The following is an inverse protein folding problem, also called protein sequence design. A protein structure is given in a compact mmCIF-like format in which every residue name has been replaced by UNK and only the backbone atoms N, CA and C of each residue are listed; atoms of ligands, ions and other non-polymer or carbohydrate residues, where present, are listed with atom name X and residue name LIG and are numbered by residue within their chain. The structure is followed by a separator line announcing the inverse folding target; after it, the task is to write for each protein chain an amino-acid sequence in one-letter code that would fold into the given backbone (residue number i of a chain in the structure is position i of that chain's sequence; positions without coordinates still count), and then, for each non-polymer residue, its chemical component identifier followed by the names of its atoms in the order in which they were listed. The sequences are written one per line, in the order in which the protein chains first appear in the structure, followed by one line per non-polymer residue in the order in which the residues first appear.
data_IF_321786912744
#
_entry.id   IF_321786912744
#
_cell.length_a   1.000
_cell.length_b   1.000
_cell.length_c   1.000
_cell.angle_alpha   90.00
_cell.angle_beta   90.00
_cell.angle_gamma   90.00
#
_symmetry.space_group_name_H-M   'P 1'
#
loop_
_entity.id
_entity.type
_entity.pdbx_description
1 polymer ?
#
# COMPACT_ATOMS: atom_id res chain seq x y z
N UNK A 1 -7.20 11.58 -3.78
CA UNK A 1 -6.01 11.27 -2.91
C UNK A 1 -5.86 10.01 -2.02
N UNK A 2 -4.91 9.55 -2.87
CA UNK A 2 -4.76 8.19 -2.29
C UNK A 2 -4.02 8.17 -0.90
N UNK A 3 -4.39 7.34 0.01
CA UNK A 3 -3.93 7.19 0.94
C UNK A 3 -3.01 6.09 1.63
N UNK A 4 -2.04 5.32 2.48
CA UNK A 4 -1.77 3.95 2.57
C UNK A 4 -2.06 3.94 4.04
N UNK A 5 -2.42 2.51 4.12
CA UNK A 5 -2.88 2.10 5.45
C UNK A 5 -2.23 0.59 5.78
N UNK A 6 -1.85 0.64 6.97
CA UNK A 6 -0.81 -0.74 7.05
C UNK A 6 -1.89 -1.59 7.88
N UNK A 7 -2.31 -2.60 7.92
CA UNK A 7 -2.83 -3.76 8.04
C UNK A 7 -1.73 -4.35 9.46
N UNK A 8 -2.20 -3.95 10.84
CA UNK A 8 -2.10 -4.07 11.87
C UNK A 8 -2.19 -5.30 12.73
N UNK A 9 -3.21 -5.72 12.59
CA UNK A 9 -3.63 -6.91 13.12
C UNK A 9 -3.24 -8.18 12.92
N UNK A 10 -3.04 -9.05 13.70
CA UNK A 10 -2.54 -10.32 13.10
C UNK A 10 -3.61 -11.20 13.51
N UNK A 11 -3.44 -12.69 12.81
CA UNK A 11 -3.04 -12.74 11.67
C UNK A 11 -3.21 -11.93 10.64
N UNK A 12 -4.08 -11.66 9.84
CA UNK A 12 -4.87 -11.11 8.84
C UNK A 12 -6.31 -10.22 9.43
N UNK A 13 -6.66 -9.65 8.29
CA UNK A 13 -7.92 -8.74 8.01
C UNK A 13 -8.17 -8.99 6.60
N UNK A 14 -9.94 -9.19 6.80
CA UNK A 14 -10.49 -9.50 5.63
C UNK A 14 -11.01 -8.53 4.79
N UNK A 15 -10.90 -8.37 3.32
CA UNK A 15 -11.18 -7.45 2.55
C UNK A 15 -12.84 -7.78 2.28
N UNK A 16 -13.48 -7.07 2.35
CA UNK A 16 -15.20 -7.60 1.88
C UNK A 16 -15.33 -6.99 0.52
N UNK A 17 -16.46 -7.20 0.08
CA UNK A 17 -17.08 -6.73 -1.29
C UNK A 17 -17.96 -5.56 -0.93
N UNK A 18 -18.27 -4.79 0.25
CA UNK A 18 -18.72 -4.06 0.48
C UNK A 18 -18.67 -3.45 1.70
N UNK A 19 -18.95 -2.21 2.50
CA UNK A 19 -18.18 -1.70 3.53
C UNK A 19 -19.78 -2.44 4.82
N UNK A 20 -19.48 -4.09 5.14
CA UNK A 20 -20.13 -4.16 5.92
C UNK A 20 -19.65 -5.78 6.22
N UNK A 21 -19.28 -6.47 7.63
CA UNK A 21 -19.10 -7.38 7.93
C UNK A 21 -20.01 -8.70 7.28
N UNK A 22 -20.76 -8.15 7.17
CA UNK A 22 -22.00 -9.88 6.15
C UNK A 22 -21.52 -9.78 5.08
N UNK A 23 -21.00 -8.65 4.43
CA UNK A 23 -20.82 -8.81 2.62
C UNK A 23 -19.21 -9.87 2.37
N UNK A 24 -19.50 -10.30 1.13
CA UNK A 24 -18.58 -11.40 1.09
C UNK A 24 -17.00 -11.42 1.12
N UNK A 25 -16.17 -11.81 1.40
CA UNK A 25 -14.69 -11.66 1.53
C UNK A 25 -14.34 -11.73 0.38
N UNK A 26 -13.47 -10.98 -0.29
CA UNK A 26 -13.25 -10.74 -2.05
C UNK A 26 -11.26 -11.65 -1.43
N UNK A 27 -10.78 -10.59 -0.32
CA UNK A 27 -9.12 -10.68 0.14
C UNK A 27 -9.11 -11.24 1.28
N UNK A 28 -7.96 -11.69 2.05
CA UNK A 28 -7.35 -10.93 3.12
C UNK A 28 -5.73 -10.70 3.00
N UNK A 29 -5.44 -10.28 3.70
CA UNK A 29 -4.23 -9.25 4.17
C UNK A 29 -3.68 -9.39 5.41
N UNK A 30 -2.33 -9.67 5.27
CA UNK A 30 -1.51 -10.21 6.64
C UNK A 30 -1.57 -8.85 7.18
N UNK A 31 -0.89 -9.03 8.37
CA UNK A 31 -0.28 -8.09 9.19
C UNK A 31 1.11 -7.45 8.25
N UNK A 32 1.51 -6.57 8.57
CA UNK A 32 2.17 -5.86 7.68
C UNK A 32 2.06 -5.08 6.75
N UNK A 33 0.02 -5.93 5.66
CA UNK A 33 0.22 -5.40 4.21
C UNK A 33 -0.02 -4.16 3.85
N UNK A 34 0.45 -3.38 3.15
CA UNK A 34 0.26 -1.83 2.95
C UNK A 34 -0.88 -1.78 2.03
N UNK A 35 -2.21 -1.34 1.93
CA UNK A 35 -3.31 -0.85 1.39
C UNK A 35 -3.08 -0.03 0.85
N UNK A 36 -3.51 0.75 -0.62
CA UNK A 36 -3.48 2.01 -0.71
C UNK A 36 -5.24 2.00 -0.89
N UNK A 37 -5.89 3.28 -0.10
CA UNK A 37 -7.27 3.46 0.14
C UNK A 37 -7.36 4.92 -0.95
N UNK A 38 -8.89 4.88 -1.31
CA UNK A 38 -9.05 5.97 -1.91
C UNK A 38 -10.23 6.39 -1.85
N UNK A 39 -11.32 5.97 -0.88
CA UNK A 39 -12.57 6.67 0.11
C UNK A 39 -12.86 5.61 1.34
N UNK A 40 -13.15 6.94 1.99
CA UNK A 40 -14.09 6.39 3.70
C UNK A 40 -15.48 6.16 3.55
N UNK A 41 -15.68 5.21 4.34
CA UNK A 41 -17.27 5.06 4.57
C UNK A 41 -17.43 4.65 5.96
N UNK A 42 -18.01 4.72 7.35
CA UNK A 42 -18.65 4.20 8.46
C UNK A 42 -17.80 3.66 9.22
N UNK A 43 -15.88 3.96 9.42
CA UNK A 43 -15.26 3.00 9.43
C UNK A 43 -14.27 2.11 8.92
N UNK A 44 -15.29 2.17 7.52
CA UNK A 44 -14.30 1.06 6.62
C UNK A 44 -13.78 2.03 5.65
N UNK A 45 -12.69 1.65 4.68
CA UNK A 45 -11.55 2.05 3.71
C UNK A 45 -12.07 1.36 2.58
N UNK A 46 -11.86 1.74 1.46
CA UNK A 46 -11.70 1.10 0.38
C UNK A 46 -10.76 1.25 -0.28
N UNK A 47 -9.96 0.08 -0.88
CA UNK A 47 -8.48 -0.27 -1.42
C UNK A 47 -8.74 0.11 -3.01
N UNK A 48 -8.08 0.54 -3.44
CA UNK A 48 -8.29 1.91 -4.81
C UNK A 48 -7.58 0.80 -5.54
N UNK A 49 -7.37 -0.56 -5.64
CA UNK A 49 -7.35 -1.09 -6.68
C UNK A 49 -8.56 -2.68 -6.43
N UNK A 50 -8.83 -2.60 -7.38
CA UNK A 50 -9.64 -3.97 -7.38
C UNK A 50 -8.91 -5.28 -7.01
N UNK A 51 -9.80 -6.25 -6.14
CA UNK A 51 -9.53 -7.04 -5.81
C UNK A 51 -10.55 -8.44 -7.06
N UNK A 52 -9.91 -8.97 -7.52
CA UNK A 52 -10.70 -10.36 -8.70
C UNK A 52 -11.55 -9.09 -9.53
N UNK A 53 -11.75 -7.96 -9.66
CA UNK A 53 -12.17 -7.47 -10.66
C UNK A 53 -13.98 -6.30 -9.50
N UNK A 54 -13.71 -6.69 -8.24
CA UNK A 54 -14.65 -6.39 -7.60
C UNK A 54 -14.06 -4.95 -6.50
N UNK A 55 -14.80 -4.04 -6.28
CA UNK A 55 -14.25 -3.56 -5.17
C UNK A 55 -14.25 -4.33 -3.44
N UNK A 56 -12.99 -3.55 -2.79
CA UNK A 56 -12.88 -4.16 -1.52
C UNK A 56 -12.64 -3.41 -0.54
N UNK A 57 -13.01 -3.49 0.83
CA UNK A 57 -13.20 -2.56 1.56
C UNK A 57 -12.76 -3.31 2.71
N UNK A 58 -12.22 -2.68 3.66
CA UNK A 58 -11.40 -3.05 5.06
C UNK A 58 -11.86 -2.36 6.08
N UNK A 59 -11.91 -3.17 6.99
CA UNK A 59 -12.35 -2.27 8.30
C UNK A 59 -11.13 -2.07 9.46
N UNK A 60 -11.64 -0.37 9.57
CA UNK A 60 -10.22 0.30 10.40
C UNK A 60 -10.44 -0.57 12.07
N UNK A 61 -11.40 -0.54 12.25
CA UNK A 61 -11.73 -1.34 14.05
C UNK A 61 -12.59 -2.09 14.37
N UNK A 62 -12.55 -3.29 14.46
CA UNK A 62 -13.44 -4.21 15.14
C UNK A 62 -13.70 -3.63 16.54
N UNK A 63 -15.17 -4.62 17.11
CA UNK A 63 -15.80 -4.08 18.55
C UNK A 63 -15.15 -5.15 19.56
N UNK A 64 -14.36 -6.61 18.96
CA UNK A 64 -13.84 -6.96 19.52
C UNK A 64 -12.32 -7.10 19.95
N UNK A 65 -11.78 -6.80 18.37
CA UNK A 65 -10.58 -6.85 18.15
C UNK A 65 -9.82 -5.89 17.92
N UNK A 66 -10.08 -4.27 17.95
CA UNK A 66 -9.59 -3.23 18.32
C UNK A 66 -9.28 -2.85 16.79
N UNK A 67 -8.27 -2.27 17.41
CA UNK A 67 -7.32 -1.36 15.42
C UNK A 67 -7.00 -2.58 14.83
N UNK A 68 -7.61 -2.12 13.44
CA UNK A 68 -7.46 -3.93 12.34
C UNK A 68 -6.50 -2.68 11.54
N UNK A 69 -6.61 -1.57 11.29
CA UNK A 69 -5.55 -0.76 10.23
C UNK A 69 -5.12 0.47 10.76
N UNK A 70 -3.82 1.04 10.42
CA UNK A 70 -3.43 2.55 10.60
C UNK A 70 -2.82 2.75 9.87
N UNK A 71 -2.75 4.29 10.00
CA UNK A 71 -2.72 5.29 8.69
C UNK A 71 -1.20 5.29 8.95
N UNK A 72 -0.64 5.23 7.40
CA UNK A 72 0.80 5.15 7.55
C UNK A 72 1.05 6.32 7.21
N UNK A 73 1.55 7.57 7.36
CA UNK A 73 1.84 9.05 7.07
C UNK A 73 3.04 8.65 6.21
N UNK A 74 3.01 9.87 5.47
CA UNK A 74 4.06 9.32 3.77
C UNK A 74 5.01 9.85 5.31
N UNK A 75 6.44 9.35 4.56
CA UNK A 75 7.78 9.87 4.97
C UNK A 75 9.03 10.10 4.28
N UNK A 76 9.45 10.99 4.03
CA UNK A 76 10.60 11.76 2.94
C UNK A 76 11.84 10.31 3.25
N UNK A 77 12.70 10.27 2.11
CA UNK A 77 13.86 9.61 2.37
C UNK A 77 14.68 9.96 1.29
N UNK A 78 15.84 10.13 1.30
CA UNK A 78 16.72 10.55 0.45
C UNK A 78 17.49 9.47 -0.19
N UNK A 79 17.58 9.21 -1.89
CA UNK A 79 18.47 8.01 -2.11
C UNK A 79 19.87 9.13 -1.50
N UNK A 80 20.77 7.79 -0.68
CA UNK A 80 21.90 7.98 -0.72
C UNK A 80 23.19 7.27 -1.15
N UNK A 81 22.12 6.40 -2.20
CA UNK A 81 23.37 5.48 -2.84
C UNK A 81 24.42 6.23 -4.11
N UNK A 82 25.94 5.50 -3.49
CA UNK A 82 26.41 6.76 -4.60
C UNK A 82 27.51 6.25 -5.57
N UNK A 83 27.09 4.83 -6.09
CA UNK A 83 27.59 3.39 -6.50
C UNK A 83 26.41 3.55 -8.12
N UNK A 84 25.68 4.19 -8.38
CA UNK A 84 24.61 4.33 -9.50
C UNK A 84 23.34 4.59 -9.00
N UNK A 85 22.58 3.85 -9.59
CA UNK A 85 20.63 4.24 -8.91
C UNK A 85 20.51 3.20 -8.24
N UNK A 86 19.09 3.48 -7.33
CA UNK A 86 18.49 2.65 -7.05
C UNK A 86 17.08 2.44 -7.72
N UNK A 87 17.11 1.17 -8.20
CA UNK A 87 15.65 0.62 -9.36
C UNK A 87 14.77 0.73 -8.17
N UNK A 88 13.08 1.59 -9.14
CA UNK A 88 11.76 1.11 -8.21
C UNK A 88 11.28 -0.03 -9.13
N UNK A 89 10.50 -1.07 -8.22
CA UNK A 89 9.79 -1.91 -8.89
C UNK A 89 8.63 -2.00 -8.87
N UNK A 90 7.64 -2.53 -9.84
CA UNK A 90 6.24 -2.60 -9.56
C UNK A 90 5.53 -3.72 -8.43
N UNK A 91 6.52 -4.51 -8.35
CA UNK A 91 5.97 -5.13 -6.81
C UNK A 91 7.25 -5.32 -5.93
N UNK A 92 7.40 -5.51 -4.54
CA UNK A 92 8.12 -5.76 -3.46
C UNK A 92 9.07 -7.19 -3.64
N UNK A 93 9.82 -6.92 -5.07
CA UNK A 93 10.21 -8.44 -5.24
C UNK A 93 11.76 -7.89 -6.07
N UNK A 94 12.86 -8.23 -6.05
CA UNK A 94 14.09 -8.41 -6.84
C UNK A 94 13.99 -8.69 -7.95
N UNK A 95 13.38 -9.29 -8.24
CA UNK A 95 12.98 -9.92 -9.60
C UNK A 95 11.31 -9.55 -10.45
N UNK A 96 11.07 -8.16 -9.85
CA UNK A 96 10.10 -7.67 -10.38
C UNK A 96 10.05 -6.82 -11.60
N UNK A 97 8.77 -5.97 -12.14
CA UNK A 97 9.48 -5.49 -13.40
C UNK A 97 10.12 -3.86 -12.70
N UNK A 98 11.07 -3.41 -13.10
CA UNK A 98 11.86 -2.58 -13.24
C UNK A 98 10.69 -0.66 -13.56
N UNK A 99 9.88 0.03 -12.98
CA UNK A 99 9.69 1.40 -13.29
C UNK A 99 10.03 2.40 -13.56
N UNK A 100 11.05 2.68 -12.70
CA UNK A 100 11.92 3.77 -12.96
C UNK A 100 13.20 4.01 -11.84
N UNK A 101 14.14 4.63 -11.82
CA UNK A 101 15.05 4.61 -11.15
C UNK A 101 15.53 5.48 -10.61
N UNK A 102 16.32 6.15 -9.63
CA UNK A 102 16.69 6.95 -8.62
C UNK A 102 18.10 7.09 -8.41
N UNK A 103 18.60 8.34 -8.23
CA UNK A 103 19.89 8.83 -8.11
C UNK A 103 20.24 9.50 -6.40
N UNK A 104 21.53 9.39 -6.32
CA UNK A 104 21.89 10.37 -5.35
C UNK A 104 21.16 11.72 -4.89
N UNK A 105 20.58 12.08 -3.70
CA UNK A 105 19.94 13.09 -3.26
C UNK A 105 18.65 13.45 -4.24
N UNK A 106 18.03 12.14 -4.67
CA UNK A 106 16.49 12.24 -4.95
C UNK A 106 15.26 12.01 -3.75
N UNK A 107 14.66 13.09 -3.62
CA UNK A 107 14.13 12.88 -2.44
C UNK A 107 12.50 11.76 -3.03
N UNK A 108 12.29 11.39 -1.80
CA UNK A 108 11.39 9.78 -2.30
C UNK A 108 10.41 10.29 -0.96
N UNK A 109 8.96 9.94 -1.08
CA UNK A 109 8.22 9.98 -0.09
C UNK A 109 7.53 8.64 -0.36
N UNK A 110 8.08 8.00 0.66
CA UNK A 110 7.49 6.24 1.16
C UNK A 110 6.40 6.80 1.99
N UNK A 111 5.11 5.35 1.59
CA UNK A 111 3.97 5.14 2.28
C UNK A 111 4.22 4.29 3.05
N UNK A 112 5.02 3.16 3.36
CA UNK A 112 5.05 2.09 4.12
C UNK A 112 6.36 1.20 3.93
N UNK A 113 6.43 -0.16 4.37
CA UNK A 113 7.62 -0.78 3.96
C UNK A 113 7.10 -2.27 3.82
N UNK A 114 7.36 -2.92 3.13
CA UNK A 114 7.36 -4.54 3.29
C UNK A 114 8.57 -5.57 2.55
N UNK A 115 8.97 -6.52 3.46
CA UNK A 115 10.26 -7.10 2.96
C UNK A 115 11.24 -6.12 2.40
N UNK A 116 11.55 -5.51 3.39
CA UNK A 116 12.69 -4.68 3.08
C UNK A 116 12.79 -3.86 1.84
N UNK A 117 11.57 -3.97 1.34
CA UNK A 117 11.62 -2.79 0.31
C UNK A 117 10.51 -1.73 0.84
N UNK A 118 10.44 -0.38 0.66
CA UNK A 118 9.88 0.84 0.67
C UNK A 118 8.53 0.62 -0.34
N UNK A 119 7.45 1.14 0.01
CA UNK A 119 6.44 1.43 -1.17
C UNK A 119 6.09 3.26 -1.12
N UNK A 120 6.44 3.66 -2.47
CA UNK A 120 6.67 4.71 -2.83
C UNK A 120 5.25 5.63 -3.23
N UNK A 121 5.19 6.75 -2.42
CA UNK A 121 3.72 7.24 -2.64
C UNK A 121 3.86 7.71 -4.18
N UNK A 122 2.54 7.68 -4.85
CA UNK A 122 2.59 8.04 -6.14
C UNK A 122 3.00 7.36 -7.14
N UNK A 123 2.17 6.33 -8.20
CA UNK A 123 2.43 5.62 -9.23
C UNK A 123 3.47 6.55 -10.00
N UNK A 124 4.79 6.75 -9.67
CA UNK A 124 5.62 7.28 -10.43
C UNK A 124 5.54 6.97 -12.14
N UNK A 125 4.61 6.54 -12.71
CA UNK A 125 4.69 6.29 -14.34
C UNK A 125 6.03 6.92 -14.95
N UNK A 126 6.78 5.64 -15.73
CA UNK A 126 8.15 6.60 -16.31
C UNK A 126 7.83 7.61 -17.23
N UNK A 127 8.34 8.97 -17.36
CA UNK A 127 8.04 9.64 -18.76
C UNK A 127 8.42 9.01 -20.06
N UNK A 128 7.16 8.52 -20.91
CA UNK A 128 7.45 7.80 -22.01
C UNK A 128 8.69 8.68 -23.16
N UNK A 129 8.90 7.71 -23.46
CA UNK A 129 10.30 7.79 -24.02
C UNK A 129 10.36 8.84 -25.24
N UNK A 130 11.88 9.90 -25.32
CA UNK A 130 12.12 10.49 -25.77
C UNK A 130 12.48 9.81 -27.34
#
# INVERSE_FOLDING_TARGET
VRVAWEVVFSPAVALRARPSLGAPVVDTRRAGSLLEVDAWQDGWVRVASKVRGTAAWALLHHAEHGQLLSLCPPAQFEVVFDKGSVVVRDAPSPTATVVASRRRGDQLTACGQTAGFIKLAGGQKPPEGT
#
